data_IF_659436502941
#
_entry.id   IF_659436502941
#
_cell.length_a   1.000
_cell.length_b   1.000
_cell.length_c   1.000
_cell.angle_alpha   90.00
_cell.angle_beta   90.00
_cell.angle_gamma   90.00
#
_symmetry.space_group_name_H-M   'P 1'
#
loop_
_entity.id
_entity.type
_entity.pdbx_description
1 polymer ?
#
# COMPACT_ATOMS: atom_id res chain seq x y z
N UNK A 1 -65.86 0.01 -81.01
CA UNK A 1 -64.96 1.16 -80.25
C UNK A 1 -65.29 1.05 -79.16
N UNK A 2 -63.75 0.08 -78.34
CA UNK A 2 -63.68 -0.03 -77.47
C UNK A 2 -62.47 0.99 -76.46
N UNK A 3 -62.22 1.95 -75.53
CA UNK A 3 -61.67 2.75 -74.96
C UNK A 3 -60.67 2.06 -74.03
N UNK A 4 -59.98 1.89 -74.06
CA UNK A 4 -58.59 1.08 -72.88
C UNK A 4 -57.93 2.05 -72.05
N UNK A 5 -58.65 1.37 -70.81
CA UNK A 5 -58.50 2.13 -69.72
C UNK A 5 -56.89 1.38 -69.46
N UNK A 6 -56.26 2.17 -69.15
CA UNK A 6 -54.77 2.10 -68.57
C UNK A 6 -54.92 2.18 -67.09
N UNK A 7 -54.67 1.22 -66.38
CA UNK A 7 -54.42 1.29 -64.60
C UNK A 7 -52.98 0.75 -64.28
N UNK A 8 -52.79 2.03 -64.07
CA UNK A 8 -51.75 2.31 -63.40
C UNK A 8 -51.43 1.76 -61.75
N UNK A 9 -50.45 0.56 -61.91
CA UNK A 9 -50.16 -0.24 -60.61
C UNK A 9 -48.90 0.50 -59.69
N UNK A 10 -49.32 1.89 -58.79
CA UNK A 10 -48.28 2.37 -57.88
C UNK A 10 -47.64 0.90 -57.22
N UNK A 11 -46.71 0.81 -57.04
CA UNK A 11 -46.21 0.10 -56.36
C UNK A 11 -45.24 0.91 -55.52
N UNK A 12 -45.57 0.65 -54.34
CA UNK A 12 -45.04 1.81 -53.62
C UNK A 12 -44.06 0.66 -52.26
N UNK A 13 -42.57 1.04 -52.81
CA UNK A 13 -41.51 0.19 -51.80
C UNK A 13 -41.14 1.09 -50.49
N UNK A 14 -41.87 0.30 -49.88
CA UNK A 14 -41.23 0.93 -47.96
C UNK A 14 -40.15 -0.02 -48.22
N UNK A 15 -38.94 1.53 -47.86
CA UNK A 15 -37.82 0.81 -47.31
C UNK A 15 -37.43 1.54 -46.00
N UNK A 16 -37.55 -0.17 -45.64
CA UNK A 16 -37.03 -0.05 -43.82
C UNK A 16 -35.94 0.52 -43.46
N UNK A 17 -35.40 1.09 -42.62
CA UNK A 17 -34.43 1.94 -42.05
C UNK A 17 -34.10 1.10 -40.78
N UNK A 18 -33.61 -0.29 -41.10
CA UNK A 18 -32.75 -1.00 -40.44
C UNK A 18 -31.72 -0.21 -39.51
N UNK A 19 -32.29 1.03 -38.23
CA UNK A 19 -31.34 1.62 -37.21
C UNK A 19 -30.38 0.88 -36.25
N UNK A 20 -29.32 0.79 -36.45
CA UNK A 20 -28.48 -0.10 -35.77
C UNK A 20 -28.48 0.53 -34.37
N UNK A 21 -29.19 -0.50 -33.27
CA UNK A 21 -29.07 -0.09 -32.10
C UNK A 21 -27.88 -0.31 -31.32
N UNK A 22 -26.58 0.91 -31.44
CA UNK A 22 -25.20 0.70 -30.73
C UNK A 22 -26.08 0.45 -29.06
N UNK A 23 -25.74 -0.80 -28.52
CA UNK A 23 -26.11 -1.07 -26.96
C UNK A 23 -24.55 -0.43 -26.86
N UNK A 24 -24.70 1.36 -26.35
CA UNK A 24 -23.33 1.42 -25.29
C UNK A 24 -23.17 0.88 -24.06
N UNK A 25 -22.03 -0.22 -24.20
CA UNK A 25 -21.52 -0.62 -23.19
C UNK A 25 -21.36 0.48 -22.46
N UNK A 26 -22.46 0.70 -21.17
CA UNK A 26 -22.28 1.57 -20.15
C UNK A 26 -20.96 0.87 -19.33
N UNK A 27 -19.61 1.29 -19.26
CA UNK A 27 -18.16 1.18 -18.70
C UNK A 27 -18.62 1.64 -16.80
N UNK A 28 -19.79 0.77 -16.21
CA UNK A 28 -19.68 1.25 -15.09
C UNK A 28 -18.13 1.18 -14.07
N UNK A 29 -17.38 2.57 -13.91
CA UNK A 29 -16.57 2.73 -12.95
C UNK A 29 -16.31 1.53 -11.97
N UNK A 30 -15.39 1.00 -12.58
CA UNK A 30 -14.80 0.09 -11.39
C UNK A 30 -14.96 0.46 -9.99
N UNK A 31 -15.65 0.23 -9.19
CA UNK A 31 -15.94 0.64 -7.64
C UNK A 31 -14.19 0.55 -6.61
N UNK A 32 -13.34 1.29 -6.81
CA UNK A 32 -12.20 1.44 -6.12
C UNK A 32 -12.83 0.84 -4.78
N UNK A 33 -11.82 -0.40 -4.15
CA UNK A 33 -12.37 -0.65 -3.26
C UNK A 33 -10.71 -0.73 -1.81
N UNK A 34 -10.90 -0.38 -1.02
CA UNK A 34 -10.09 -0.51 0.31
C UNK A 34 -10.41 -1.09 1.08
N UNK A 35 -9.58 -1.30 2.14
CA UNK A 35 -9.94 -1.80 3.51
C UNK A 35 -11.47 -1.42 4.69
N UNK A 36 -12.70 -1.67 4.88
CA UNK A 36 -13.67 -1.76 5.31
C UNK A 36 -13.68 -1.55 6.38
N UNK A 37 -12.29 -1.73 7.25
CA UNK A 37 -12.39 -1.28 8.30
C UNK A 37 -10.19 -0.69 8.39
N UNK A 38 -10.30 0.37 8.51
CA UNK A 38 -8.89 0.78 8.67
C UNK A 38 -7.38 0.12 9.44
N UNK A 39 -6.45 -0.64 9.04
CA UNK A 39 -5.66 -0.80 9.86
C UNK A 39 -4.68 0.10 10.71
N UNK A 40 -3.83 -0.30 11.86
CA UNK A 40 -3.43 0.26 12.68
C UNK A 40 -1.72 0.15 12.65
N UNK A 41 -1.32 1.52 12.21
CA UNK A 41 0.43 1.26 12.51
C UNK A 41 0.47 1.90 14.26
N UNK A 42 0.71 0.70 14.67
CA UNK A 42 0.61 0.51 16.17
C UNK A 42 1.88 1.47 16.97
N UNK A 43 3.07 0.85 16.01
CA UNK A 43 4.46 1.77 16.87
C UNK A 43 5.18 2.06 15.45
N UNK A 44 6.08 3.02 15.76
CA UNK A 44 6.88 3.11 15.22
C UNK A 44 8.45 3.86 16.09
N UNK A 45 9.77 3.21 15.94
CA UNK A 45 10.70 3.73 17.05
C UNK A 45 11.94 3.38 16.14
N UNK A 46 13.14 3.69 17.01
CA UNK A 46 14.42 3.36 16.21
C UNK A 46 15.18 2.97 17.68
N UNK A 47 15.58 1.97 17.49
CA UNK A 47 16.46 1.34 18.71
C UNK A 47 17.56 2.25 18.49
N UNK A 48 18.12 2.35 19.44
CA UNK A 48 19.71 3.13 19.44
C UNK A 48 19.52 4.27 18.57
N UNK A 49 18.77 5.37 19.51
CA UNK A 49 18.30 7.02 18.46
C UNK A 49 19.10 8.16 18.95
N UNK A 50 20.53 7.92 19.52
CA UNK A 50 21.26 8.69 18.91
C UNK A 50 21.68 9.20 18.18
N UNK A 51 21.88 10.60 17.16
CA UNK A 51 22.15 11.30 15.90
C UNK A 51 23.62 10.20 15.82
N UNK A 52 23.75 10.38 14.01
CA UNK A 52 25.55 9.57 13.81
C UNK A 52 25.29 8.18 14.36
N UNK A 53 24.70 7.32 14.73
CA UNK A 53 24.86 5.76 15.63
C UNK A 53 24.81 4.85 14.51
N UNK A 54 25.43 4.30 14.44
CA UNK A 54 25.59 3.13 14.00
C UNK A 54 26.04 1.34 14.25
N UNK A 55 25.32 0.26 14.52
CA UNK A 55 24.62 -0.04 13.26
C UNK A 55 22.89 0.13 14.34
N UNK A 56 22.27 1.07 13.90
CA UNK A 56 20.63 1.23 14.41
C UNK A 56 19.81 -0.04 13.58
N UNK A 57 18.50 0.18 14.46
CA UNK A 57 17.54 -0.53 13.85
C UNK A 57 16.02 0.52 13.64
N UNK A 58 15.40 0.23 13.07
CA UNK A 58 14.34 1.10 12.68
C UNK A 58 12.87 0.33 12.52
N UNK A 59 12.04 -0.12 13.71
CA UNK A 59 10.86 -0.91 13.73
C UNK A 59 9.33 -0.34 13.61
N UNK A 60 8.73 -0.60 12.65
CA UNK A 60 7.41 -0.51 12.57
C UNK A 60 6.49 -1.61 12.60
N UNK A 61 5.45 -1.22 13.62
CA UNK A 61 4.66 -2.54 13.24
C UNK A 61 3.02 -2.41 13.24
N UNK A 62 2.44 -2.79 12.18
CA UNK A 62 1.19 -3.03 11.68
C UNK A 62 0.37 -3.79 12.62
N UNK A 63 -0.88 -3.43 13.15
CA UNK A 63 -1.98 -4.81 13.41
C UNK A 63 -2.96 -4.39 12.26
N UNK A 64 -3.01 -5.69 11.78
CA UNK A 64 -4.18 -6.04 10.99
C UNK A 64 -5.96 -6.71 11.63
N UNK A 65 -6.46 -5.87 11.92
CA UNK A 65 -7.67 -6.35 12.91
C UNK A 65 -8.74 -7.23 12.53
N UNK A 66 -9.30 -8.32 13.62
CA UNK A 66 -9.60 -9.32 13.06
C UNK A 66 -11.39 -9.22 12.51
N UNK A 67 -11.47 -7.86 12.65
CA UNK A 67 -12.94 -7.27 11.82
C UNK A 67 -13.15 -6.90 11.09
N UNK A 68 -11.64 -6.88 9.87
CA UNK A 68 -11.58 -6.64 8.37
C UNK A 68 -12.09 -8.36 7.93
N UNK A 69 -12.44 -7.95 6.48
CA UNK A 69 -12.75 -9.17 5.98
C UNK A 69 -11.69 -9.23 4.85
N UNK A 70 -10.75 -7.82 4.64
CA UNK A 70 -10.10 -8.14 3.78
C UNK A 70 -8.54 -8.53 3.96
N UNK A 71 -7.73 -9.59 3.14
CA UNK A 71 -6.29 -9.67 3.88
C UNK A 71 -5.16 -8.39 3.26
N UNK A 72 -4.28 -8.38 4.11
CA UNK A 72 -3.05 -7.38 3.41
C UNK A 72 -2.30 -8.21 2.52
N UNK A 73 -2.17 -7.54 1.32
CA UNK A 73 -1.40 -8.10 0.40
C UNK A 73 -0.33 -7.30 0.20
N UNK A 74 -0.32 -5.66 0.42
CA UNK A 74 1.27 -5.05 0.52
C UNK A 74 1.00 -3.77 1.33
N UNK A 75 2.10 -3.66 1.81
CA UNK A 75 2.67 -2.33 2.84
C UNK A 75 3.46 -2.03 1.80
N UNK A 76 3.44 -0.35 1.85
CA UNK A 76 4.52 0.31 1.88
C UNK A 76 5.02 1.66 2.54
N UNK A 77 6.44 2.02 2.86
CA UNK A 77 7.12 3.06 3.77
C UNK A 77 7.74 4.00 2.65
N UNK A 78 7.02 5.11 2.81
CA UNK A 78 7.64 6.40 1.96
C UNK A 78 8.59 7.50 2.74
N UNK A 79 9.67 7.55 2.42
CA UNK A 79 10.07 8.84 3.20
C UNK A 79 10.09 10.02 2.24
N UNK A 80 9.05 10.94 2.32
CA UNK A 80 8.67 12.17 2.00
C UNK A 80 9.78 12.88 1.67
N UNK A 81 9.63 13.98 0.46
CA UNK A 81 10.45 14.35 -0.44
C UNK A 81 11.45 15.26 0.70
N UNK A 82 10.11 15.96 1.52
CA UNK A 82 10.76 17.10 2.42
C UNK A 82 11.98 16.46 3.40
N UNK A 83 11.58 15.32 4.29
CA UNK A 83 12.77 14.73 4.55
C UNK A 83 14.07 13.66 3.54
N UNK A 84 14.04 14.43 3.07
CA UNK A 84 15.70 14.08 2.53
C UNK A 84 16.92 14.75 2.21
N UNK A 85 16.22 15.86 2.78
CA UNK A 85 17.47 17.35 3.38
C UNK A 85 18.22 16.60 4.74
N UNK A 86 17.55 15.66 5.25
CA UNK A 86 18.31 14.98 6.47
C UNK A 86 18.75 13.98 6.34
N UNK A 87 19.22 13.68 5.05
CA UNK A 87 19.96 12.63 5.29
C UNK A 87 19.61 10.96 5.04
N UNK A 88 18.32 10.73 5.59
CA UNK A 88 17.51 9.53 5.55
C UNK A 88 17.60 8.58 4.47
N UNK A 89 17.82 7.28 4.45
CA UNK A 89 18.34 6.45 3.72
C UNK A 89 17.59 5.07 4.08
N UNK A 90 17.22 4.74 3.05
CA UNK A 90 15.97 3.69 2.91
C UNK A 90 17.45 2.28 2.81
N UNK A 91 17.09 0.90 3.82
CA UNK A 91 18.06 -0.14 4.14
C UNK A 91 18.21 -0.62 2.76
N UNK A 92 19.37 -1.47 2.44
CA UNK A 92 19.14 -2.73 1.40
C UNK A 92 18.22 -3.56 1.90
N UNK A 93 17.46 -4.45 0.43
CA UNK A 93 16.68 -4.91 0.69
C UNK A 93 16.35 -6.47 2.04
N UNK A 94 17.57 -7.08 1.84
CA UNK A 94 18.81 -7.82 2.54
C UNK A 94 18.68 -7.58 4.19
N UNK A 95 18.47 -6.30 4.35
CA UNK A 95 18.29 -5.60 6.20
C UNK A 95 17.13 -5.37 6.44
N UNK A 96 16.14 -5.86 5.62
CA UNK A 96 14.86 -5.81 5.90
C UNK A 96 14.39 -6.79 6.46
N UNK A 97 13.81 -6.78 7.78
CA UNK A 97 13.33 -7.96 8.00
C UNK A 97 11.65 -7.76 8.32
N UNK A 98 10.84 -9.22 7.95
CA UNK A 98 9.62 -9.06 8.27
C UNK A 98 9.00 -9.97 9.14
N UNK A 99 8.52 -9.98 10.43
CA UNK A 99 8.41 -10.92 11.43
C UNK A 99 6.69 -10.82 12.25
N UNK A 100 6.05 -11.56 12.69
CA UNK A 100 5.09 -11.27 13.31
C UNK A 100 5.67 -11.55 15.13
N UNK A 101 5.48 -10.66 15.59
CA UNK A 101 6.24 -10.27 17.02
C UNK A 101 5.30 -11.47 17.65
N UNK A 102 6.11 -12.04 18.97
CA UNK A 102 5.91 -12.76 19.85
C UNK A 102 4.84 -11.69 20.59
N UNK A 103 5.78 -11.40 21.14
CA UNK A 103 4.97 -9.68 21.87
C UNK A 103 5.50 -8.61 21.32
N UNK A 104 4.18 -7.78 21.53
CA UNK A 104 4.13 -6.85 20.25
C UNK A 104 4.69 -5.67 20.97
N UNK A 105 4.40 -5.10 22.28
CA UNK A 105 4.75 -4.29 23.72
C UNK A 105 6.36 -4.57 23.39
N UNK A 106 6.99 -5.60 23.35
CA UNK A 106 8.70 -5.47 23.82
C UNK A 106 9.38 -4.67 22.79
N UNK A 107 10.45 -4.38 23.75
CA UNK A 107 11.16 -3.15 22.62
C UNK A 107 12.78 -4.28 22.12
N UNK A 108 12.51 -5.54 22.37
CA UNK A 108 13.93 -6.17 22.33
C UNK A 108 13.75 -6.56 20.24
N UNK A 109 15.11 -6.61 20.21
CA UNK A 109 14.95 -6.99 18.78
C UNK A 109 14.92 -8.42 18.50
N UNK A 110 15.14 -9.13 19.29
CA UNK A 110 15.61 -10.54 18.77
C UNK A 110 14.83 -11.80 19.86
N UNK A 111 13.52 -11.18 20.03
CA UNK A 111 12.88 -12.53 20.79
C UNK A 111 11.93 -13.84 19.45
N UNK A 112 12.16 -14.86 19.12
CA UNK A 112 11.53 -15.72 18.69
C UNK A 112 10.27 -15.44 17.77
N UNK A 113 10.75 -14.35 16.97
CA UNK A 113 9.42 -14.25 16.20
C UNK A 113 9.07 -15.19 15.02
N UNK A 114 7.57 -15.01 14.61
CA UNK A 114 7.61 -16.04 13.29
C UNK A 114 7.81 -15.37 12.20
N UNK A 115 9.29 -15.72 11.66
CA UNK A 115 9.13 -14.78 9.81
C UNK A 115 7.90 -14.93 9.08
N UNK A 116 7.98 -13.72 8.27
CA UNK A 116 6.92 -13.70 7.37
C UNK A 116 7.44 -13.49 6.31
N UNK A 117 6.72 -14.44 5.33
CA UNK A 117 7.68 -13.87 3.41
C UNK A 117 6.97 -13.35 2.95
N UNK A 118 8.01 -12.06 2.73
CA UNK A 118 7.77 -10.91 1.60
C UNK A 118 8.56 -10.74 0.77
N UNK A 119 8.29 -10.59 -0.76
CA UNK A 119 8.91 -10.04 -1.76
C UNK A 119 9.53 -8.26 -1.23
N UNK A 120 10.32 -7.93 -1.35
CA UNK A 120 10.49 -6.41 -0.52
C UNK A 120 11.31 -5.79 -1.96
N UNK A 121 10.92 -4.75 -2.66
CA UNK A 121 11.43 -3.79 -3.63
C UNK A 121 11.79 -2.43 -2.90
N UNK A 122 12.37 -1.84 -3.66
CA UNK A 122 12.64 -0.76 -3.42
C UNK A 122 12.87 -0.09 -4.65
N UNK A 123 11.80 1.16 -4.36
CA UNK A 123 11.55 2.21 -5.66
C UNK A 123 11.83 3.48 -5.57
N UNK A 124 12.98 3.92 -5.74
CA UNK A 124 13.71 5.41 -4.96
C UNK A 124 13.69 6.21 -3.27
N UNK A 125 12.43 6.00 -3.37
CA UNK A 125 12.11 6.86 -1.55
C UNK A 125 11.00 5.86 -0.63
N UNK A 126 11.05 4.77 -1.41
CA UNK A 126 9.97 3.67 -0.77
C UNK A 126 10.34 2.30 -1.03
N UNK A 127 9.86 1.43 -0.01
CA UNK A 127 9.89 -0.06 0.52
C UNK A 127 8.71 -0.28 0.30
N UNK A 128 8.75 -1.31 -0.45
CA UNK A 128 7.47 -2.51 -1.16
C UNK A 128 7.22 -3.79 -0.22
N UNK A 129 6.47 -3.90 0.27
CA UNK A 129 6.56 -5.22 1.07
C UNK A 129 5.19 -6.16 -0.12
N UNK A 130 5.70 -7.16 -0.51
CA UNK A 130 4.43 -7.70 -0.87
C UNK A 130 4.66 -8.62 -0.49
N UNK A 131 3.45 -9.46 -0.03
CA UNK A 131 3.16 -10.84 0.88
C UNK A 131 2.38 -11.82 -0.07
N UNK A 132 3.16 -13.00 -0.16
CA UNK A 132 2.84 -14.35 -0.45
C UNK A 132 2.84 -15.58 0.27
N UNK A 133 1.81 -15.85 0.47
CA UNK A 133 0.12 -15.18 0.44
C UNK A 133 0.12 -14.46 1.50
N UNK A 134 -1.09 -13.14 0.64
CA UNK A 134 -2.04 -12.07 1.39
C UNK A 134 -1.99 -12.51 3.18
N UNK A 135 -1.60 -11.24 4.07
CA UNK A 135 -1.49 -11.47 5.43
C UNK A 135 -3.03 -11.88 5.81
N UNK A 136 -3.27 -12.85 6.64
CA UNK A 136 -5.19 -13.22 6.69
C UNK A 136 -5.25 -11.80 8.03
N UNK A 137 -6.59 -11.61 8.08
CA UNK A 137 -7.24 -10.32 9.70
C UNK A 137 -6.41 -11.12 11.08
N UNK A 138 -6.62 -10.74 11.72
CA UNK A 138 -5.70 -10.96 13.12
C UNK A 138 -4.20 -11.04 13.26
N UNK A 139 -3.79 -10.79 12.73
CA UNK A 139 -2.39 -10.55 12.43
C UNK A 139 -1.61 -9.56 12.80
N UNK A 140 -0.38 -9.49 13.83
CA UNK A 140 0.40 -8.29 13.61
C UNK A 140 1.65 -8.56 13.11
N UNK A 141 1.99 -7.65 12.28
CA UNK A 141 3.33 -7.56 11.31
C UNK A 141 4.19 -6.47 11.41
N UNK A 142 5.96 -6.53 12.13
CA UNK A 142 6.77 -6.01 12.25
C UNK A 142 7.57 -6.09 11.25
N UNK A 143 7.56 -4.50 10.63
CA UNK A 143 9.03 -4.64 9.60
C UNK A 143 10.04 -4.13 9.89
N UNK A 144 11.32 -4.28 10.76
CA UNK A 144 12.58 -3.71 10.66
C UNK A 144 13.41 -3.31 9.92
N UNK A 145 13.95 -2.41 9.72
CA UNK A 145 15.36 -1.88 9.01
C UNK A 145 16.44 -2.30 9.71
N UNK A 146 17.47 -2.97 9.60
CA UNK A 146 18.53 -3.15 10.29
C UNK A 146 19.80 -2.42 9.55
N UNK A 147 20.88 -2.52 10.11
CA UNK A 147 22.31 -1.75 10.22
C UNK A 147 22.03 -0.44 9.77
N UNK A 148 20.88 0.39 9.81
CA UNK A 148 20.68 1.87 9.41
C UNK A 148 22.07 2.62 9.93
N UNK A 149 22.31 3.59 9.44
CA UNK A 149 22.94 4.90 9.99
C UNK A 149 21.74 5.96 10.59
N UNK A 150 22.12 6.67 11.60
CA UNK A 150 20.54 7.68 12.09
C UNK A 150 21.13 8.65 11.35
N UNK A 151 20.37 10.05 11.30
CA UNK A 151 20.85 10.93 10.92
C UNK A 151 21.40 11.79 11.62
N UNK A 152 22.42 12.86 10.96
CA UNK A 152 23.25 13.68 11.26
C UNK A 152 22.38 14.41 12.85
N UNK A 153 21.10 14.58 11.99
CA UNK A 153 20.51 16.06 13.35
C UNK A 153 19.60 15.36 13.69
N UNK A 154 19.43 15.92 14.73
CA UNK A 154 18.44 15.62 16.21
C UNK A 154 16.88 16.33 15.85
N UNK A 155 16.19 15.43 16.01
CA UNK A 155 14.84 15.62 15.07
C UNK A 155 13.70 14.53 15.14
N UNK A 156 12.29 15.09 14.38
CA UNK A 156 11.68 14.33 14.12
C UNK A 156 11.35 13.88 12.89
N UNK A 157 11.74 12.48 12.64
CA UNK A 157 11.85 12.00 10.80
C UNK A 157 10.59 11.00 10.94
N UNK A 158 9.67 11.32 9.85
CA UNK A 158 8.30 10.61 9.20
C UNK A 158 8.46 9.90 8.04
N UNK A 159 8.26 8.78 8.26
CA UNK A 159 7.52 8.24 7.06
C UNK A 159 6.23 7.46 6.72
N UNK A 160 5.95 7.55 5.42
CA UNK A 160 4.06 7.12 5.26
C UNK A 160 4.10 5.84 5.28
N UNK A 161 3.21 5.43 6.19
CA UNK A 161 3.21 3.57 5.85
C UNK A 161 1.67 4.26 4.98
N UNK A 162 1.53 3.23 4.09
CA UNK A 162 0.02 2.90 3.55
C UNK A 162 0.19 1.32 3.41
N UNK A 163 -0.82 0.87 3.04
CA UNK A 163 -1.54 -0.64 2.90
C UNK A 163 -2.25 -0.90 1.74
N UNK A 164 -2.25 -2.19 1.07
CA UNK A 164 -3.38 -2.15 -0.23
C UNK A 164 -3.91 -3.75 0.05
N UNK A 165 -5.41 -3.93 0.28
CA UNK A 165 -5.70 -5.23 0.48
C UNK A 165 -5.43 -5.93 -0.65
N UNK A 166 -5.49 -7.33 -0.40
CA UNK A 166 -6.12 -8.52 -1.53
C UNK A 166 -7.28 -8.14 -2.56
N UNK A 167 -7.03 -8.35 -3.54
CA UNK A 167 -8.37 -8.19 -4.10
C UNK A 167 -7.66 -7.67 -6.04
N UNK A 168 -8.90 -7.53 -6.80
CA UNK A 168 -9.35 -6.70 -7.99
C UNK A 168 -9.39 -5.59 -7.59
N UNK A 169 -8.75 -4.71 -8.30
CA UNK A 169 -9.29 -2.83 -7.97
C UNK A 169 -8.72 -2.22 -6.84
N UNK A 170 -8.52 -2.80 -5.64
CA UNK A 170 -7.69 -2.87 -4.56
C UNK A 170 -7.27 -0.91 -4.51
N UNK A 171 -7.38 -0.33 -3.79
CA UNK A 171 -6.72 1.13 -3.64
C UNK A 171 -5.98 1.25 -2.55
N UNK A 172 -4.56 1.98 -2.56
CA UNK A 172 -3.95 2.09 -1.26
C UNK A 172 -4.40 2.95 -0.33
N UNK A 173 -4.05 2.56 1.07
CA UNK A 173 -5.15 2.84 1.88
C UNK A 173 -3.43 3.81 3.37
N UNK A 174 -3.80 4.88 3.60
CA UNK A 174 -2.78 5.52 4.11
C UNK A 174 -3.29 5.31 5.43
N UNK A 175 -2.44 4.65 6.61
CA UNK A 175 -2.70 4.34 7.67
C UNK A 175 -1.42 5.16 8.62
N UNK A 176 -1.17 6.08 8.75
CA UNK A 176 -0.56 7.37 9.53
C UNK A 176 1.27 7.36 9.08
N UNK A 177 1.73 8.07 9.81
CA UNK A 177 3.16 8.54 10.06
C UNK A 177 3.51 7.66 10.45
N UNK A 178 4.82 6.61 10.49
CA UNK A 178 5.81 6.72 11.06
C UNK A 178 6.82 7.49 12.04
N UNK A 179 6.87 7.85 12.79
CA UNK A 179 7.75 8.64 13.40
C UNK A 179 8.96 7.97 14.80
N UNK A 180 9.64 8.61 13.96
CA UNK A 180 11.38 8.32 14.26
C UNK A 180 11.70 9.86 15.53
N UNK A 181 12.34 9.38 16.34
CA UNK A 181 13.08 10.45 17.32
C UNK A 181 14.22 10.12 16.99
N UNK A 182 15.34 10.82 16.97
CA UNK A 182 17.08 11.11 16.95
C UNK A 182 17.05 12.08 17.80
N UNK A 183 17.40 11.62 18.68
CA UNK A 183 18.35 12.74 20.24
C UNK A 183 20.15 12.93 19.77
N UNK A 184 20.48 14.06 19.86
CA UNK A 184 22.07 14.31 20.43
C UNK A 184 22.63 13.75 21.27
N UNK A 185 24.05 13.75 21.00
CA UNK A 185 24.52 13.11 22.24
C UNK A 185 24.25 13.79 23.74
N UNK A 186 23.98 13.04 24.82
CA UNK A 186 23.79 13.69 26.37
C UNK A 186 25.48 14.68 26.32
N UNK A 187 25.67 15.91 26.23
CA UNK A 187 26.92 16.11 26.49
C UNK A 187 27.04 16.44 28.36
N UNK A 188 27.26 15.74 28.85
CA UNK A 188 27.98 16.16 30.45
C UNK A 188 28.49 16.80 30.86
#
# INVERSE_FOLDING_TARGET
MPKQIWLNLLVSIGLVLLSPTVSAIESRPSESKSFDTALKLTRAYAIYDTVNYYPASYQFTIQVPSSIKQSLAQLTLDIPEDNAAFGMELPEPKNILVFNPTDPESLLPHYPAQKIPARITLKKRTVVLDFEPPLSPDQTVTIEFTKMRNPEQAGTYLLEVHAIPAGENMVKQFLGYGRLIFRDVATD
#
